data_IF_588476335455
#
_entry.id   IF_588476335455
#
_cell.length_a   1.000
_cell.length_b   1.000
_cell.length_c   1.000
_cell.angle_alpha   90.00
_cell.angle_beta   90.00
_cell.angle_gamma   90.00
#
_symmetry.space_group_name_H-M   'P 1'
#
loop_
_entity.id
_entity.type
_entity.pdbx_description
1 polymer ?
#
# COMPACT_ATOMS: atom_id res chain seq x y z
N UNK A 1 18.25 6.27 -17.13
CA UNK A 1 17.34 6.40 -17.59
C UNK A 1 16.47 5.29 -18.42
N UNK A 2 15.40 4.52 -17.78
CA UNK A 2 14.99 3.17 -18.20
C UNK A 2 13.70 3.66 -18.01
N UNK A 3 13.45 4.19 -16.94
CA UNK A 3 12.03 4.12 -16.25
C UNK A 3 10.99 4.94 -17.38
N UNK A 4 11.57 5.61 -17.96
CA UNK A 4 10.35 6.45 -18.83
C UNK A 4 9.78 5.20 -20.30
N UNK A 5 11.42 5.27 -20.52
CA UNK A 5 11.18 3.81 -21.85
C UNK A 5 10.32 2.45 -21.49
N UNK A 6 10.59 2.13 -19.91
CA UNK A 6 9.34 1.25 -19.32
C UNK A 6 8.13 1.36 -18.97
N UNK A 7 8.13 2.66 -18.82
CA UNK A 7 6.67 2.99 -19.04
C UNK A 7 5.98 2.69 -20.10
N UNK A 8 6.57 3.36 -21.46
CA UNK A 8 5.79 3.78 -22.48
C UNK A 8 6.14 2.26 -22.77
N UNK A 9 6.79 1.17 -22.90
CA UNK A 9 6.78 -0.18 -23.18
C UNK A 9 5.37 -0.69 -22.57
N UNK A 10 4.98 -0.54 -21.17
CA UNK A 10 3.99 -1.13 -20.06
C UNK A 10 2.73 -0.40 -20.68
N UNK A 11 2.64 0.83 -20.85
CA UNK A 11 1.36 1.21 -21.59
C UNK A 11 1.03 0.99 -23.07
N UNK A 12 2.01 0.67 -24.29
CA UNK A 12 1.93 -0.04 -25.31
C UNK A 12 1.07 -1.57 -25.05
N UNK A 13 1.77 -2.19 -23.89
CA UNK A 13 1.47 -3.94 -23.06
C UNK A 13 0.36 -3.49 -22.98
N UNK A 14 -0.54 -2.09 -22.32
CA UNK A 14 -1.76 -2.34 -21.83
C UNK A 14 -2.87 -2.00 -22.61
N UNK A 15 -2.62 -1.44 -23.61
CA UNK A 15 -3.31 -0.93 -24.69
C UNK A 15 -4.03 -2.12 -25.89
N UNK A 16 -2.88 -3.51 -25.55
CA UNK A 16 -3.43 -4.80 -26.04
C UNK A 16 -4.00 -5.84 -25.19
N UNK A 17 -3.84 -5.53 -23.92
CA UNK A 17 -4.20 -6.26 -22.49
C UNK A 17 -5.00 -5.65 -21.68
N UNK A 18 -5.78 -4.49 -21.89
CA UNK A 18 -6.77 -3.85 -21.25
C UNK A 18 -7.23 -4.34 -19.96
N UNK A 19 -6.99 -5.42 -19.46
CA UNK A 19 -7.91 -6.08 -18.73
C UNK A 19 -6.94 -6.67 -17.60
N UNK A 20 -5.77 -6.98 -17.72
CA UNK A 20 -5.07 -7.65 -16.99
C UNK A 20 -4.20 -6.39 -15.95
N UNK A 21 -4.36 -7.02 -14.68
CA UNK A 21 -4.14 -6.24 -13.68
C UNK A 21 -2.93 -6.14 -13.14
N UNK A 22 -2.33 -7.16 -13.61
CA UNK A 22 -0.36 -7.00 -13.16
C UNK A 22 0.15 -5.82 -13.96
N UNK A 23 -0.14 -5.31 -15.62
CA UNK A 23 -0.28 -4.19 -15.99
C UNK A 23 -0.19 -3.02 -15.40
N UNK A 24 -1.32 -2.53 -15.03
CA UNK A 24 -1.87 -1.51 -14.13
C UNK A 24 -0.83 -1.67 -12.60
N UNK A 25 -0.29 -2.58 -12.17
CA UNK A 25 0.55 -2.82 -11.15
C UNK A 25 1.45 -2.07 -11.36
N UNK A 26 2.52 -2.36 -12.62
CA UNK A 26 4.09 -2.54 -12.88
C UNK A 26 3.76 -0.94 -13.16
N UNK A 27 2.73 0.11 -13.98
CA UNK A 27 2.95 1.15 -14.59
C UNK A 27 2.49 1.97 -13.25
N UNK A 28 1.99 1.74 -12.16
CA UNK A 28 1.78 2.24 -10.95
C UNK A 28 3.04 2.44 -10.19
N UNK A 29 3.89 1.19 -10.32
CA UNK A 29 4.71 1.21 -9.72
C UNK A 29 6.22 2.01 -9.95
N UNK A 30 6.57 2.15 -11.49
CA UNK A 30 7.30 3.28 -12.11
C UNK A 30 6.87 4.25 -12.29
N UNK A 31 5.19 4.84 -12.19
CA UNK A 31 4.75 6.55 -11.48
C UNK A 31 5.20 6.54 -10.54
N UNK A 32 4.83 5.77 -9.56
CA UNK A 32 5.57 5.92 -7.88
C UNK A 32 6.85 6.21 -7.58
N UNK A 33 7.83 5.18 -8.20
CA UNK A 33 9.41 5.89 -8.91
C UNK A 33 9.90 7.08 -9.03
N UNK A 34 8.77 7.51 -9.91
CA UNK A 34 8.91 8.83 -10.09
C UNK A 34 8.44 10.44 -9.69
N UNK A 35 7.60 9.78 -8.55
CA UNK A 35 6.87 10.86 -7.53
C UNK A 35 5.42 11.42 -7.86
N UNK A 36 5.15 10.27 -9.38
CA UNK A 36 4.02 11.16 -9.85
C UNK A 36 2.67 10.18 -8.80
N UNK A 37 2.51 10.52 -7.86
CA UNK A 37 1.61 9.43 -7.18
C UNK A 37 -0.03 9.72 -7.55
N UNK A 38 0.19 10.71 -7.98
CA UNK A 38 -1.50 11.26 -8.62
C UNK A 38 -1.49 10.21 -9.74
N UNK A 39 -1.01 10.14 -10.86
CA UNK A 39 -0.78 9.29 -11.58
C UNK A 39 -1.27 7.46 -11.38
N UNK A 40 -0.04 7.56 -10.41
CA UNK A 40 -0.16 6.30 -9.95
C UNK A 40 -1.24 5.56 -8.94
N UNK A 41 -1.78 6.40 -8.15
CA UNK A 41 -2.58 6.08 -7.47
C UNK A 41 -4.06 5.96 -8.90
N UNK A 42 -4.05 5.96 -9.74
CA UNK A 42 -5.19 5.49 -10.57
C UNK A 42 -4.85 4.46 -11.39
N UNK A 43 -3.62 4.02 -11.44
CA UNK A 43 -3.46 2.78 -11.93
C UNK A 43 -3.53 1.93 -10.90
N UNK A 44 -3.38 2.08 -9.64
CA UNK A 44 -3.16 0.74 -8.76
C UNK A 44 -4.45 1.12 -8.20
N UNK A 45 -5.50 1.61 -8.39
CA UNK A 45 -6.81 1.92 -8.11
C UNK A 45 -7.58 0.69 -8.58
N UNK A 46 -7.02 0.84 -10.39
CA UNK A 46 -7.59 0.36 -11.61
C UNK A 46 -7.20 -1.43 -11.57
N UNK A 47 -5.88 -1.54 -11.06
CA UNK A 47 -5.07 -2.95 -11.10
C UNK A 47 -5.94 -3.60 -9.70
N UNK A 48 -6.13 -2.80 -8.57
CA UNK A 48 -7.23 -3.54 -7.71
C UNK A 48 -8.86 -3.98 -7.55
N UNK A 49 -9.44 -3.09 -8.21
CA UNK A 49 -10.60 -3.22 -9.07
C UNK A 49 -10.75 -4.37 -9.56
N UNK A 50 -9.54 -4.53 -10.49
CA UNK A 50 -9.77 -6.13 -11.57
C UNK A 50 -9.60 -7.11 -11.01
N UNK A 51 -8.47 -7.05 -9.68
CA UNK A 51 -7.93 -8.04 -8.99
C UNK A 51 -8.13 -7.69 -7.65
N UNK A 52 -9.11 -7.53 -6.45
CA UNK A 52 -8.61 -7.26 -5.46
C UNK A 52 -8.14 -8.12 -4.08
N UNK A 53 -7.53 -9.41 -4.69
CA UNK A 53 -7.10 -10.41 -3.71
C UNK A 53 -5.61 -10.61 -3.82
N UNK A 54 -5.13 -9.81 -5.22
CA UNK A 54 -3.67 -9.63 -5.16
C UNK A 54 -2.47 -9.28 -4.76
N UNK A 55 -1.97 -9.70 -4.19
CA UNK A 55 -0.58 -9.52 -3.02
C UNK A 55 0.00 -8.50 -3.10
N UNK A 56 0.49 -8.51 -4.69
CA UNK A 56 1.56 -7.09 -4.74
C UNK A 56 0.67 -5.99 -5.25
N UNK A 57 -0.41 -6.30 -5.57
CA UNK A 57 -1.52 -5.00 -5.93
C UNK A 57 -2.07 -4.27 -4.78
N UNK A 58 -2.43 -5.24 -3.74
CA UNK A 58 -2.73 -5.26 -2.54
C UNK A 58 -1.63 -4.14 -1.85
N UNK A 59 -0.40 -5.07 -1.68
CA UNK A 59 1.05 -4.24 -1.13
C UNK A 59 1.32 -2.37 -1.52
N UNK A 60 1.29 -2.29 -3.24
CA UNK A 60 1.38 -1.34 -3.56
C UNK A 60 0.83 -0.37 -3.62
N UNK A 61 -0.64 -0.38 -3.73
CA UNK A 61 -1.59 0.22 -3.68
C UNK A 61 -1.50 0.73 -2.26
N UNK A 62 -1.56 0.22 -0.94
CA UNK A 62 -1.62 0.77 0.23
C UNK A 62 -0.71 1.50 0.76
N UNK A 63 0.67 0.96 0.29
CA UNK A 63 1.92 1.40 0.22
C UNK A 63 1.94 2.92 0.07
N UNK A 64 1.18 3.05 -1.38
CA UNK A 64 0.95 4.54 -2.01
C UNK A 64 -0.04 5.46 -1.29
N UNK A 65 -1.12 4.55 -0.59
CA UNK A 65 -2.02 5.46 -0.01
C UNK A 65 -1.19 5.76 1.32
N UNK A 66 -0.31 5.29 2.01
CA UNK A 66 0.71 5.00 3.07
C UNK A 66 1.24 6.44 3.09
N UNK A 67 1.73 6.66 2.02
CA UNK A 67 2.76 7.99 1.41
C UNK A 67 1.83 8.71 1.42
N UNK A 68 0.54 9.18 0.94
CA UNK A 68 -0.04 10.34 0.44
C UNK A 68 -0.85 10.39 1.96
N UNK A 69 -0.58 9.74 3.27
CA UNK A 69 -1.67 9.83 4.29
C UNK A 69 -2.67 9.68 4.16
N UNK A 70 -3.35 9.15 3.11
CA UNK A 70 -4.99 8.53 3.03
C UNK A 70 -5.19 7.35 3.76
N UNK A 71 -4.49 7.32 5.32
CA UNK A 71 -5.01 6.59 6.38
C UNK A 71 -5.94 5.61 6.39
N UNK A 72 -7.45 5.83 6.56
CA UNK A 72 -8.80 5.62 6.35
C UNK A 72 -8.60 4.61 5.18
N UNK A 73 -7.82 4.89 4.05
CA UNK A 73 -8.27 4.24 2.89
C UNK A 73 -7.16 2.61 2.63
N UNK A 74 -5.94 2.93 3.69
CA UNK A 74 -4.48 2.18 3.28
C UNK A 74 -5.06 1.12 4.30
N UNK A 75 -5.74 1.01 5.66
CA UNK A 75 -5.89 0.36 6.77
C UNK A 75 -6.56 -0.88 6.04
N UNK A 76 -7.95 -0.93 5.43
CA UNK A 76 -8.88 -2.13 4.91
C UNK A 76 -7.81 -2.92 3.78
N UNK A 77 -7.03 -2.45 3.17
CA UNK A 77 -6.55 -3.05 1.87
C UNK A 77 -5.39 -3.59 2.28
N UNK A 78 -4.49 -2.94 4.05
CA UNK A 78 -3.27 -4.03 4.12
C UNK A 78 -3.75 -4.46 4.88
N UNK A 79 -5.14 -4.67 5.78
CA UNK A 79 -6.02 -5.74 5.85
C UNK A 79 -6.27 -6.78 5.28
N UNK A 80 -6.58 -6.53 4.60
CA UNK A 80 -6.80 -7.71 3.14
C UNK A 80 -5.41 -8.26 2.95
N UNK A 81 -4.25 -7.58 2.57
CA UNK A 81 -3.20 -8.22 2.05
C UNK A 81 -2.74 -9.09 3.78
N UNK A 82 -2.61 -8.83 4.59
CA UNK A 82 -2.43 -9.73 5.87
C UNK A 82 -3.37 -10.74 6.02
N UNK A 83 -4.89 -11.18 5.46
CA UNK A 83 -5.49 -11.93 5.44
C UNK A 83 -4.63 -13.29 5.05
N UNK A 84 -4.04 -13.01 3.66
CA UNK A 84 -2.77 -14.00 2.94
C UNK A 84 -1.49 -14.19 3.78
N UNK A 85 -1.17 -13.15 4.24
CA UNK A 85 0.79 -12.67 4.73
C UNK A 85 0.08 -12.44 5.98
N UNK A 86 -0.48 -13.32 7.26
CA UNK A 86 -0.69 -12.79 8.58
C UNK A 86 0.88 -11.86 9.62
N UNK A 87 2.05 -12.80 9.51
CA UNK A 87 2.95 -12.10 10.08
C UNK A 87 4.06 -11.45 9.36
N UNK A 88 3.28 -10.71 8.65
CA UNK A 88 4.08 -9.63 7.74
C UNK A 88 4.54 -8.70 8.79
N UNK A 89 5.79 -8.50 9.13
CA UNK A 89 6.13 -7.54 9.86
C UNK A 89 6.22 -5.97 9.40
N UNK A 90 6.50 -6.10 8.36
CA UNK A 90 6.69 -4.88 7.87
C UNK A 90 5.28 -4.05 7.40
N UNK A 91 4.37 -4.73 7.22
CA UNK A 91 3.17 -4.33 6.83
C UNK A 91 2.56 -4.01 8.53
N UNK A 92 2.78 -4.91 9.03
CA UNK A 92 2.03 -5.05 10.42
C UNK A 92 2.72 -4.10 11.15
N UNK A 93 3.94 -2.93 11.07
CA UNK A 93 4.53 -1.90 11.44
C UNK A 93 3.80 -0.90 10.84
N UNK A 94 3.76 -0.96 9.36
CA UNK A 94 2.75 0.03 8.87
C UNK A 94 1.41 0.25 9.17
N UNK A 95 0.71 -0.62 9.18
CA UNK A 95 -0.56 -0.59 9.64
C UNK A 95 -0.60 0.03 11.24
N UNK A 96 0.39 -0.66 12.81
CA UNK A 96 0.71 0.35 13.53
C UNK A 96 0.67 1.82 13.54
N UNK A 97 1.37 1.73 12.74
CA UNK A 97 2.25 3.48 12.45
C UNK A 97 0.60 4.39 12.08
N UNK A 98 0.06 3.69 11.11
CA UNK A 98 -1.31 3.99 11.02
C UNK A 98 -1.79 4.51 12.13
N UNK A 99 -2.02 3.81 12.77
CA UNK A 99 -3.04 3.50 13.67
C UNK A 99 -2.80 4.69 15.19
N UNK A 100 -1.32 4.29 15.28
CA UNK A 100 -0.70 5.32 15.92
C UNK A 100 -0.74 6.92 15.31
N UNK A 101 -0.79 7.36 14.22
CA UNK A 101 -0.98 8.46 13.47
C UNK A 101 -2.38 9.18 13.73
N UNK A 102 -3.44 7.95 13.52
CA UNK A 102 -5.09 8.47 13.95
C UNK A 102 -5.37 8.61 15.63
N UNK A 103 -4.44 8.23 16.66
CA UNK A 103 -4.61 8.37 17.69
C UNK A 103 -5.27 6.93 18.26
N UNK A 104 -5.32 5.73 17.79
CA UNK A 104 -5.95 4.32 18.08
C UNK A 104 -4.98 3.70 18.70
N UNK A 105 -4.30 4.15 19.79
CA UNK A 105 -3.02 3.38 20.67
C UNK A 105 -3.22 2.09 20.92
N UNK A 106 -4.41 2.10 21.39
CA UNK A 106 -4.42 0.34 21.77
C UNK A 106 -4.30 -1.04 20.45
N UNK A 107 -4.97 -0.08 19.16
CA UNK A 107 -4.78 -1.06 18.23
C UNK A 107 -3.01 -1.15 17.26
N UNK A 108 -2.62 -0.03 17.71
CA UNK A 108 -1.05 0.28 17.34
C UNK A 108 -0.76 -0.59 18.00
N UNK A 109 -0.64 0.08 19.19
CA UNK A 109 -0.23 -1.47 20.23
C UNK A 109 -0.21 -2.84 20.07
N UNK A 110 -1.15 -3.12 19.48
CA UNK A 110 -1.79 -4.91 19.07
C UNK A 110 -0.60 -4.88 17.65
N UNK A 111 -0.96 -4.82 16.63
CA UNK A 111 -0.04 -4.61 15.25
C UNK A 111 1.56 -4.33 15.76
N UNK A 112 2.07 -3.46 16.38
CA UNK A 112 3.64 -3.40 16.79
C UNK A 112 3.51 -5.02 17.83
N UNK A 113 2.90 -5.62 18.75
CA UNK A 113 3.17 -6.51 19.42
C UNK A 113 3.42 -7.59 18.42
N UNK A 114 2.54 -7.75 17.78
CA UNK A 114 2.60 -9.11 16.53
C UNK A 114 3.47 -8.70 15.79
N UNK A 115 3.54 -7.84 15.37
CA UNK A 115 5.22 -7.64 14.49
C UNK A 115 6.48 -7.91 14.84
N UNK A 116 6.19 -8.18 16.36
CA UNK A 116 7.22 -8.25 17.26
C UNK A 116 8.43 -7.06 17.78
N UNK A 117 7.70 -6.11 17.41
CA UNK A 117 8.49 -4.49 17.95
C UNK A 117 8.35 -3.96 18.88
N UNK A 118 9.25 -3.69 19.46
CA UNK A 118 9.50 -2.79 21.16
C UNK A 118 9.07 -1.86 21.40
N UNK A 119 7.83 -1.51 20.40
CA UNK A 119 7.49 0.02 20.03
C UNK A 119 6.82 0.49 21.75
N UNK A 120 7.31 1.31 22.73
CA UNK A 120 5.61 1.26 23.66
C UNK A 120 5.28 2.19 23.28
N UNK A 121 3.77 1.82 23.25
CA UNK A 121 2.53 2.74 22.40
C UNK A 121 1.76 3.62 24.46
N UNK A 122 3.12 4.00 24.70
CA UNK A 122 2.70 4.88 25.79
C UNK A 122 1.43 5.80 24.93
N UNK A 123 0.56 5.51 26.22
CA UNK A 123 -0.41 6.56 26.22
C UNK A 123 -0.03 8.32 26.48
N UNK A 124 0.62 9.09 25.87
CA UNK A 124 0.38 10.57 25.94
C UNK A 124 -1.21 11.04 25.94
N UNK A 125 -1.97 10.65 27.54
CA UNK A 125 -2.42 11.44 27.81
C UNK A 125 -1.97 13.10 27.57
N UNK A 126 -2.24 13.61 26.70
CA UNK A 126 -1.57 15.48 27.11
C UNK A 126 -3.25 15.67 27.89
N UNK A 127 -2.91 15.91 28.98
CA UNK A 127 -3.70 16.35 30.07
C UNK A 127 -4.12 18.04 29.75
#
# INVERSE_FOLDING_TARGET
>A
MHIIEDLERKLEQLLKEPGNPHLFNQIGVLLYEVEDWQSANVYFQRGYELSPQDQDILYNYAALLYQQAQWQQAIPIYQAYLEAQPEDKEVLQRVGDIYYLLGEYEEAGKKYLRAGSQKSVEKDIRR
#
